data_IF_375387965589
#
_entry.id   IF_375387965589
#
_cell.length_a   1.000
_cell.length_b   1.000
_cell.length_c   1.000
_cell.angle_alpha   90.00
_cell.angle_beta   90.00
_cell.angle_gamma   90.00
#
_symmetry.space_group_name_H-M   'P 1'
#
loop_
_entity.id
_entity.type
_entity.pdbx_description
1 polymer ?
#
# COMPACT_ATOMS: atom_id res chain seq x y z
N UNK A 1 -2.72 0.50 12.16
CA UNK A 1 -3.01 1.82 12.71
C UNK A 1 -3.87 2.24 13.88
N UNK A 2 -5.02 1.06 13.99
CA UNK A 2 -6.07 0.82 14.75
C UNK A 2 -5.51 0.06 16.12
N UNK A 3 -5.31 -0.60 16.59
CA UNK A 3 -4.86 -1.73 17.52
C UNK A 3 -4.13 -0.25 18.65
N UNK A 4 -3.25 0.69 17.77
CA UNK A 4 -2.26 1.45 18.77
C UNK A 4 -2.94 2.47 19.13
N UNK A 5 -3.65 3.36 18.09
CA UNK A 5 -4.81 4.13 18.53
C UNK A 5 -5.78 3.34 20.04
N UNK A 6 -6.23 2.79 19.80
CA UNK A 6 -7.12 1.67 20.73
C UNK A 6 -6.27 1.56 21.91
N UNK A 7 -4.90 1.13 21.79
CA UNK A 7 -3.85 1.22 23.12
C UNK A 7 -3.92 2.36 23.71
N UNK A 8 -3.96 3.56 23.22
CA UNK A 8 -3.04 5.05 23.61
C UNK A 8 -3.76 5.32 25.10
N UNK A 9 -5.31 4.66 25.40
CA UNK A 9 -5.80 5.26 26.74
C UNK A 9 -5.16 4.44 27.97
N UNK A 10 -4.65 3.18 27.52
CA UNK A 10 -4.10 2.19 28.36
C UNK A 10 -2.47 1.99 28.48
N UNK A 11 -2.27 2.19 27.66
CA UNK A 11 -0.93 3.19 27.27
C UNK A 11 -0.16 4.09 28.41
N UNK A 12 -0.48 4.93 28.37
CA UNK A 12 -0.37 6.66 28.30
C UNK A 12 -1.19 7.47 29.61
N UNK A 13 -1.90 6.19 30.40
CA UNK A 13 -3.04 6.50 31.22
C UNK A 13 -2.35 7.48 32.21
N UNK A 14 -1.59 7.94 32.84
CA UNK A 14 -0.80 8.58 33.27
C UNK A 14 -0.27 10.20 33.13
N UNK A 15 -0.83 10.30 31.38
CA UNK A 15 -0.17 11.30 30.66
C UNK A 15 -1.42 12.23 29.79
N UNK A 16 -2.61 11.48 30.15
CA UNK A 16 -3.49 11.64 29.87
C UNK A 16 -4.88 12.20 30.86
N UNK A 17 -5.14 13.64 30.49
CA UNK A 17 -6.48 14.19 31.41
C UNK A 17 -7.14 13.50 30.79
N UNK A 18 -8.19 13.18 32.32
CA UNK A 18 -9.77 13.37 32.54
C UNK A 18 -10.67 13.30 30.70
N UNK A 19 -10.58 14.32 30.31
CA UNK A 19 -11.23 14.38 29.11
C UNK A 19 -10.86 13.60 28.26
N UNK A 20 -9.34 13.59 27.85
CA UNK A 20 -8.89 12.89 27.04
C UNK A 20 -9.18 11.52 26.72
N UNK A 21 -9.08 11.00 28.19
CA UNK A 21 -9.18 9.58 28.46
C UNK A 21 -10.56 9.59 27.67
N UNK A 22 -12.08 10.56 28.27
CA UNK A 22 -13.21 10.24 27.84
C UNK A 22 -12.84 10.06 26.32
N UNK A 23 -12.48 11.01 25.56
CA UNK A 23 -12.48 10.70 24.08
C UNK A 23 -12.02 9.89 23.76
N UNK A 24 -11.01 9.09 23.89
CA UNK A 24 -10.50 7.58 23.69
C UNK A 24 -11.58 6.62 24.00
N UNK A 25 -11.93 6.46 24.92
CA UNK A 25 -13.30 5.65 25.47
C UNK A 25 -14.38 5.81 23.88
N UNK A 26 -15.00 6.81 23.88
CA UNK A 26 -16.04 7.03 22.84
C UNK A 26 -15.52 6.67 21.50
N UNK A 27 -13.76 7.00 21.03
CA UNK A 27 -13.13 6.43 19.95
C UNK A 27 -13.09 5.22 20.08
N UNK A 28 -12.73 3.99 20.92
CA UNK A 28 -12.75 2.55 21.32
C UNK A 28 -14.69 1.72 21.10
N UNK A 29 -15.17 3.10 21.48
CA UNK A 29 -16.36 2.17 21.28
C UNK A 29 -16.96 2.69 20.05
N UNK A 30 -17.16 3.68 19.52
CA UNK A 30 -17.45 4.10 17.63
C UNK A 30 -16.63 3.20 16.57
N UNK A 31 -15.38 2.88 17.31
CA UNK A 31 -14.70 1.59 16.45
C UNK A 31 -14.88 0.46 16.75
N UNK A 32 -15.19 -0.19 17.57
CA UNK A 32 -15.61 -1.61 17.89
C UNK A 32 -16.89 -1.76 17.26
N UNK A 33 -18.05 -0.64 16.96
CA UNK A 33 -19.05 -0.92 16.30
C UNK A 33 -18.43 -0.94 14.82
N UNK A 34 -17.63 -0.09 14.43
CA UNK A 34 -17.66 0.12 13.06
C UNK A 34 -16.65 -1.58 12.52
N UNK A 35 -15.55 -2.11 13.36
CA UNK A 35 -15.16 -3.34 13.51
C UNK A 35 -16.00 -4.69 13.13
N UNK A 36 -16.84 -4.58 13.90
CA UNK A 36 -18.25 -5.55 14.24
C UNK A 36 -18.41 -5.84 12.39
N UNK A 37 -18.73 -4.54 12.03
CA UNK A 37 -19.48 -5.10 10.46
C UNK A 37 -18.63 -4.97 9.65
N UNK A 38 -17.12 -4.72 9.78
CA UNK A 38 -16.05 -4.92 8.57
C UNK A 38 -15.50 -6.62 8.66
N UNK A 39 -15.77 -7.04 9.66
CA UNK A 39 -15.37 -8.66 10.11
C UNK A 39 -16.54 -9.08 9.53
N UNK A 40 -17.38 -8.96 9.68
CA UNK A 40 -19.08 -9.66 9.21
C UNK A 40 -19.23 -8.96 8.16
N UNK A 41 -19.38 -8.57 6.99
CA UNK A 41 -19.64 -8.12 5.93
C UNK A 41 -21.28 -8.78 5.54
N UNK A 42 -21.46 -9.73 5.64
CA UNK A 42 -23.21 -10.71 5.76
C UNK A 42 -23.61 -9.75 6.54
N UNK A 43 -23.29 -9.19 8.01
CA UNK A 43 -24.09 -8.59 9.08
C UNK A 43 -24.29 -7.07 8.19
N UNK A 44 -23.56 -6.62 7.39
CA UNK A 44 -24.19 -5.49 6.76
C UNK A 44 -25.36 -5.44 6.07
N UNK A 45 -25.28 -6.63 5.33
CA UNK A 45 -26.67 -6.62 3.82
C UNK A 45 -28.24 -6.96 4.90
N UNK A 46 -28.03 -6.81 5.97
CA UNK A 46 -29.75 -6.93 6.53
C UNK A 46 -29.29 -6.01 7.79
N UNK A 47 -29.07 -4.91 7.83
CA UNK A 47 -29.39 -4.00 8.97
C UNK A 47 -30.52 -3.87 8.64
N UNK A 48 -31.14 -3.44 10.36
CA UNK A 48 -32.02 -3.10 10.89
C UNK A 48 -32.07 -1.12 10.82
N UNK A 49 -33.10 -0.85 10.53
CA UNK A 49 -33.25 1.06 10.64
C UNK A 49 -32.46 1.27 12.27
N UNK A 50 -32.45 0.77 13.19
CA UNK A 50 -32.01 0.95 14.62
C UNK A 50 -30.49 0.90 13.83
N UNK A 51 -29.95 -0.32 13.71
CA UNK A 51 -28.35 -0.58 13.45
C UNK A 51 -27.86 0.03 12.28
N UNK A 52 -28.85 0.75 11.59
CA UNK A 52 -28.11 1.68 10.55
C UNK A 52 -27.93 3.14 11.06
N UNK A 53 -28.58 3.56 12.19
CA UNK A 53 -28.64 4.81 12.58
C UNK A 53 -27.12 4.70 13.78
N UNK A 54 -27.33 3.71 14.63
CA UNK A 54 -26.10 3.16 15.68
C UNK A 54 -25.03 3.08 14.79
N UNK A 55 -24.83 2.56 13.22
CA UNK A 55 -23.68 2.74 12.89
C UNK A 55 -23.50 3.80 11.95
N UNK A 56 -24.26 4.90 11.56
CA UNK A 56 -23.94 6.52 11.35
C UNK A 56 -23.94 7.59 12.29
N UNK A 57 -24.44 6.78 13.77
CA UNK A 57 -23.71 7.46 14.78
C UNK A 57 -21.92 7.45 15.55
N UNK A 58 -21.99 6.29 15.38
CA UNK A 58 -20.48 5.26 15.32
C UNK A 58 -19.61 6.34 14.72
N UNK A 59 -19.83 5.92 13.36
CA UNK A 59 -19.12 6.89 12.37
C UNK A 59 -19.01 8.07 12.35
N UNK A 60 -19.97 8.96 12.36
CA UNK A 60 -20.12 10.55 12.65
C UNK A 60 -18.99 11.05 13.54
N UNK A 61 -18.95 10.14 14.33
CA UNK A 61 -18.93 10.53 16.25
C UNK A 61 -16.81 10.41 16.53
N UNK A 62 -16.80 8.82 15.31
CA UNK A 62 -15.44 8.18 15.13
C UNK A 62 -14.85 9.66 14.48
N UNK A 63 -15.42 9.84 13.53
CA UNK A 63 -15.04 10.64 12.68
C UNK A 63 -14.74 12.51 13.02
N UNK A 64 -15.24 12.58 13.88
CA UNK A 64 -14.98 13.64 14.84
C UNK A 64 -13.75 14.27 15.76
N UNK A 65 -14.06 13.23 16.21
CA UNK A 65 -12.98 12.44 17.34
C UNK A 65 -11.18 12.20 16.80
N UNK A 66 -11.24 11.25 15.52
CA UNK A 66 -10.56 11.14 14.78
C UNK A 66 -9.32 11.72 14.94
N UNK A 67 -9.23 13.51 14.26
CA UNK A 67 -8.59 14.28 14.20
C UNK A 67 -8.06 14.15 15.62
N UNK A 68 -8.31 14.39 16.74
CA UNK A 68 -7.72 14.74 17.99
C UNK A 68 -6.86 13.08 18.56
N UNK A 69 -7.72 12.34 17.93
CA UNK A 69 -6.88 10.83 18.60
C UNK A 69 -5.59 11.11 17.74
N UNK A 70 -5.28 11.32 16.24
CA UNK A 70 -4.54 11.65 15.57
C UNK A 70 -2.90 12.56 16.16
N UNK A 71 -3.80 13.28 16.57
CA UNK A 71 -3.28 14.62 17.10
C UNK A 71 -2.39 13.74 18.51
N UNK A 72 -3.20 13.18 19.04
CA UNK A 72 -2.26 12.65 20.62
C UNK A 72 -1.50 11.72 19.89
N UNK A 73 -2.13 10.83 19.09
CA UNK A 73 -0.65 9.60 18.61
C UNK A 73 0.72 10.52 18.19
N UNK A 74 0.15 11.31 17.36
CA UNK A 74 1.81 12.53 16.69
C UNK A 74 2.58 12.96 18.44
N UNK A 75 1.85 13.66 19.39
CA UNK A 75 2.63 14.32 20.69
C UNK A 75 2.87 12.92 21.41
N UNK A 76 2.44 11.59 21.40
CA UNK A 76 2.51 10.88 22.90
C UNK A 76 3.42 9.64 21.98
N UNK A 77 3.42 8.87 21.01
CA UNK A 77 3.91 7.92 20.11
C UNK A 77 4.09 8.20 18.52
N UNK A 78 4.38 9.51 18.47
CA UNK A 78 4.90 9.76 16.85
C UNK A 78 5.21 8.55 15.88
N UNK A 79 4.66 8.37 15.00
CA UNK A 79 4.88 7.26 13.85
C UNK A 79 6.35 8.22 13.27
N UNK A 80 7.36 6.85 13.04
CA UNK A 80 8.46 6.86 12.18
C UNK A 80 8.25 6.51 10.72
N UNK A 81 6.84 5.88 10.12
CA UNK A 81 6.54 5.45 9.17
C UNK A 81 4.65 5.44 9.31
N UNK A 82 4.04 6.20 8.03
CA UNK A 82 2.77 6.39 7.74
C UNK A 82 2.78 5.93 6.70
N UNK A 83 1.69 4.57 6.85
CA UNK A 83 0.96 3.36 5.87
C UNK A 83 0.12 4.52 5.49
N UNK A 84 -0.70 4.85 4.43
CA UNK A 84 -1.72 5.11 3.70
C UNK A 84 -2.77 4.74 2.69
N UNK A 85 -3.64 4.61 2.17
CA UNK A 85 -3.81 4.30 0.31
C UNK A 85 -3.73 5.88 -0.03
N UNK A 86 -3.59 5.97 -1.18
CA UNK A 86 -3.74 7.03 -2.72
C UNK A 86 -4.98 7.83 -1.89
N UNK A 87 -6.11 7.49 -2.04
CA UNK A 87 -7.37 8.26 -1.56
C UNK A 87 -7.28 8.46 0.12
N UNK A 88 -6.24 8.31 0.85
CA UNK A 88 -6.23 8.95 1.91
C UNK A 88 -5.32 9.98 2.17
N UNK A 89 -4.07 9.83 1.58
CA UNK A 89 -3.15 10.59 1.63
C UNK A 89 -3.30 11.81 0.84
N UNK A 90 -4.08 11.78 -0.42
CA UNK A 90 -4.88 12.97 -1.20
C UNK A 90 -5.73 14.03 -0.42
N UNK A 91 -6.67 12.98 0.57
CA UNK A 91 -7.75 13.90 1.63
C UNK A 91 -6.96 14.36 2.71
N UNK A 92 -6.22 13.86 3.09
CA UNK A 92 -5.60 14.16 4.66
C UNK A 92 -4.64 14.78 4.49
N UNK A 93 -3.63 14.89 3.88
CA UNK A 93 -2.33 15.37 3.58
C UNK A 93 -2.29 16.39 2.61
N UNK A 94 -3.04 16.05 0.75
CA UNK A 94 -2.99 16.92 -0.01
C UNK A 94 -4.01 17.91 0.09
N UNK A 95 -4.82 18.17 1.01
CA UNK A 95 -6.34 18.89 1.04
C UNK A 95 -5.55 20.00 2.40
N UNK A 96 -6.35 21.16 2.16
CA UNK A 96 -5.92 22.12 2.81
C UNK A 96 -6.23 22.28 4.01
N UNK A 97 -7.31 21.39 4.59
CA UNK A 97 -7.69 21.47 5.97
C UNK A 97 -7.24 19.72 6.19
N UNK A 98 -6.96 19.25 5.48
CA UNK A 98 -6.76 17.43 5.81
C UNK A 98 -6.18 17.05 7.39
N UNK A 99 -6.85 16.01 7.85
CA UNK A 99 -5.92 15.65 9.14
C UNK A 99 -4.76 15.20 9.27
N UNK A 100 -3.94 15.04 8.68
CA UNK A 100 -2.71 14.86 9.04
C UNK A 100 -1.28 15.92 8.31
N UNK A 101 -2.36 17.41 7.38
CA UNK A 101 -1.54 18.55 7.26
C UNK A 101 -0.26 19.24 8.14
N UNK A 102 -0.90 19.62 9.31
CA UNK A 102 0.17 19.68 10.04
C UNK A 102 1.44 18.70 10.85
N UNK A 103 1.31 17.87 10.37
CA UNK A 103 2.32 16.94 10.61
C UNK A 103 3.20 16.31 9.00
N UNK A 104 2.77 17.52 8.31
CA UNK A 104 3.45 16.70 7.09
C UNK A 104 4.98 17.14 7.23
N UNK A 105 5.56 17.89 7.43
CA UNK A 105 6.92 18.67 7.97
C UNK A 105 7.69 17.62 9.18
N UNK A 106 7.20 16.50 9.56
CA UNK A 106 8.01 15.60 10.36
C UNK A 106 8.27 14.39 9.18
N UNK A 107 8.06 14.24 7.72
CA UNK A 107 8.07 12.94 6.80
C UNK A 107 8.73 13.67 6.40
N UNK A 108 10.36 13.43 5.72
CA UNK A 108 11.09 13.40 4.34
C UNK A 108 10.99 12.48 2.97
N UNK A 109 10.50 11.71 2.99
CA UNK A 109 10.20 11.03 1.96
C UNK A 109 8.97 10.17 2.33
N UNK A 110 8.42 9.99 0.58
CA UNK A 110 7.04 9.45 0.39
C UNK A 110 7.51 8.42 -0.45
N UNK A 111 7.06 7.36 -0.30
CA UNK A 111 7.20 5.79 -0.68
C UNK A 111 5.64 5.55 -1.32
N UNK A 112 5.37 5.89 -3.12
CA UNK A 112 4.53 5.39 -4.09
C UNK A 112 4.46 3.79 -4.65
N UNK A 113 4.17 2.60 -3.74
CA UNK A 113 3.52 1.63 -4.10
C UNK A 113 2.64 1.42 -5.20
N UNK A 114 2.92 -0.31 -5.82
CA UNK A 114 1.95 -0.01 -6.81
C UNK A 114 1.45 1.33 -7.78
N UNK A 115 2.97 1.87 -7.90
CA UNK A 115 2.57 3.62 -8.76
C UNK A 115 2.30 3.33 -10.23
N UNK A 116 2.25 2.09 -10.82
CA UNK A 116 1.42 2.10 -12.52
C UNK A 116 -0.02 2.57 -12.02
N UNK A 117 -0.67 2.34 -11.25
CA UNK A 117 -2.24 2.52 -10.87
C UNK A 117 -2.80 3.90 -10.30
N UNK A 118 -1.34 4.67 -10.48
CA UNK A 118 -1.76 6.08 -9.52
C UNK A 118 -2.11 7.10 -11.53
N UNK A 119 -2.71 8.01 -11.10
CA UNK A 119 -2.89 8.51 -12.25
C UNK A 119 -1.94 9.85 -11.99
N UNK A 120 -1.43 10.06 -13.47
CA UNK A 120 -1.00 11.71 -13.44
C UNK A 120 -1.52 12.82 -13.23
N UNK A 121 -2.39 13.19 -13.21
CA UNK A 121 -2.76 14.12 -12.52
C UNK A 121 -2.49 14.17 -10.56
N UNK A 122 -2.69 12.78 -9.89
CA UNK A 122 -2.47 12.75 -8.92
C UNK A 122 -1.13 12.71 -8.21
N UNK A 123 0.03 12.29 -8.84
CA UNK A 123 1.35 13.22 -9.36
C UNK A 123 1.57 14.20 -9.50
N UNK A 124 0.94 15.35 -10.05
CA UNK A 124 0.98 16.88 -9.98
C UNK A 124 0.57 17.22 -8.73
N UNK A 125 -0.55 16.30 -8.44
CA UNK A 125 -1.21 17.21 -6.76
C UNK A 125 0.23 16.78 -5.95
N UNK A 126 0.26 15.65 -5.93
CA UNK A 126 1.14 15.18 -4.55
C UNK A 126 2.67 16.15 -5.12
N UNK A 127 3.37 16.57 -5.83
CA UNK A 127 4.72 16.94 -5.89
C UNK A 127 4.10 19.00 -5.87
N UNK A 128 2.87 19.42 -6.17
CA UNK A 128 2.25 20.53 -5.77
C UNK A 128 2.39 20.83 -4.18
N UNK A 129 1.97 19.73 -3.32
CA UNK A 129 1.41 19.60 -2.50
C UNK A 129 2.74 19.13 -1.63
N UNK A 130 3.85 18.86 -1.97
CA UNK A 130 4.41 18.24 -1.22
C UNK A 130 6.06 18.44 -1.75
N UNK A 131 5.98 19.65 -2.35
CA UNK A 131 7.58 20.04 -3.18
C UNK A 131 8.97 20.11 -2.24
N UNK A 132 8.92 19.58 -0.23
CA UNK A 132 10.20 19.47 -0.36
C UNK A 132 10.39 17.57 0.14
N UNK A 133 9.27 17.16 0.14
CA UNK A 133 9.69 15.58 0.01
C UNK A 133 10.18 14.72 -1.00
N UNK A 134 11.04 14.02 -0.93
CA UNK A 134 11.56 12.71 -1.49
C UNK A 134 10.45 12.12 -2.10
N UNK A 135 10.05 11.82 -3.22
CA UNK A 135 9.17 10.58 -3.68
C UNK A 135 10.07 9.68 -4.72
N UNK A 136 9.84 8.56 -3.83
CA UNK A 136 10.11 7.07 -4.59
C UNK A 136 8.58 6.47 -4.81
N UNK A 137 8.86 5.61 -6.31
CA UNK A 137 7.82 5.08 -7.04
C UNK A 137 8.19 3.63 -7.06
N UNK A 138 7.19 2.65 -6.93
CA UNK A 138 7.23 1.12 -7.07
C UNK A 138 6.47 1.39 -7.78
N UNK A 139 6.24 0.43 -8.81
CA UNK A 139 5.30 -0.17 -9.54
C UNK A 139 6.11 -0.70 -10.99
N UNK A 140 5.25 -1.13 -11.62
CA UNK A 140 5.49 -1.94 -13.03
C UNK A 140 4.50 -1.39 -14.44
N UNK A 141 5.01 -0.81 -15.06
CA UNK A 141 4.52 -0.33 -16.47
C UNK A 141 3.83 -1.58 -16.96
N UNK A 142 4.29 -2.85 -16.99
CA UNK A 142 3.47 -3.67 -17.49
C UNK A 142 2.28 -4.52 -16.85
N UNK A 143 2.29 -3.89 -15.77
CA UNK A 143 0.39 -4.66 -14.79
C UNK A 143 -0.21 -3.60 -14.81
N UNK A 144 -0.98 -3.69 -13.80
CA UNK A 144 -2.25 -2.73 -14.45
C UNK A 144 -1.86 -1.04 -13.96
N UNK A 145 -2.48 -0.49 -15.57
CA UNK A 145 -2.87 0.82 -15.34
C UNK A 145 -4.24 1.41 -14.28
N UNK A 146 -4.05 2.48 -14.38
CA UNK A 146 -5.22 3.66 -13.65
C UNK A 146 -6.72 3.28 -14.30
N UNK A 147 -7.18 2.98 -12.98
CA UNK A 147 -8.94 2.75 -13.49
C UNK A 147 -9.75 3.59 -13.59
N UNK A 148 -10.58 3.70 -15.00
CA UNK A 148 -11.24 4.40 -15.43
C UNK A 148 -12.67 4.54 -15.52
N UNK A 149 -13.59 5.15 -15.35
CA UNK A 149 -15.06 4.45 -15.86
C UNK A 149 -15.48 4.81 -17.30
N UNK A 150 -15.09 5.82 -18.07
CA UNK A 150 -14.89 6.00 -19.42
C UNK A 150 -14.57 5.51 -19.98
N UNK A 151 -15.22 5.68 -21.66
CA UNK A 151 -14.29 4.65 -22.61
C UNK A 151 -12.85 5.01 -23.24
N UNK A 152 -12.07 4.01 -23.45
CA UNK A 152 -11.12 3.97 -23.92
C UNK A 152 -10.60 5.17 -25.04
N UNK A 153 -11.16 5.62 -25.75
CA UNK A 153 -11.34 6.41 -26.96
C UNK A 153 -11.46 7.76 -26.70
N UNK A 154 -11.95 8.29 -25.35
CA UNK A 154 -11.98 9.15 -25.07
C UNK A 154 -10.51 10.11 -24.67
N UNK A 155 -10.52 11.18 -24.52
CA UNK A 155 -9.01 12.51 -24.55
C UNK A 155 -8.76 11.79 -23.03
N UNK A 156 -10.22 11.94 -22.29
CA UNK A 156 -9.93 11.80 -20.71
C UNK A 156 -9.17 11.03 -20.09
N UNK A 157 -8.97 9.87 -20.68
CA UNK A 157 -8.64 8.60 -20.81
C UNK A 157 -6.63 8.99 -20.85
N UNK A 158 -6.70 9.25 -21.81
CA UNK A 158 -5.20 9.97 -22.15
C UNK A 158 -4.55 10.91 -21.47
N UNK A 159 -4.92 11.67 -20.88
CA UNK A 159 -4.68 13.14 -20.19
C UNK A 159 -4.93 12.44 -18.61
N UNK A 160 -6.33 11.83 -18.27
CA UNK A 160 -6.88 11.59 -16.71
C UNK A 160 -6.53 10.83 -16.34
N UNK A 161 -6.02 9.62 -17.24
CA UNK A 161 -5.65 8.36 -16.35
C UNK A 161 -4.26 7.73 -16.83
N UNK A 162 -3.27 8.07 -17.75
CA UNK A 162 -1.84 8.07 -17.75
C UNK A 162 -0.81 7.48 -16.50
N UNK A 163 -0.78 6.32 -16.60
CA UNK A 163 0.27 6.00 -15.04
C UNK A 163 1.51 6.68 -15.26
N UNK A 164 1.81 6.92 -13.54
CA UNK A 164 2.57 7.51 -13.18
C UNK A 164 4.00 7.06 -13.39
N UNK A 165 3.86 5.74 -13.40
CA UNK A 165 4.95 5.26 -14.18
C UNK A 165 5.43 5.38 -15.12
N UNK A 166 4.91 5.12 -16.63
CA UNK A 166 5.27 5.81 -17.48
C UNK A 166 5.32 6.69 -17.89
N UNK A 167 4.97 7.96 -16.96
CA UNK A 167 5.35 9.43 -17.46
C UNK A 167 7.12 9.48 -17.18
N UNK A 168 7.33 8.83 -15.11
CA UNK A 168 8.01 9.25 -14.98
C UNK A 168 9.31 7.76 -15.72
N UNK A 169 9.13 7.03 -16.19
CA UNK A 169 9.94 6.50 -16.75
C UNK A 169 10.60 6.96 -18.12
N UNK A 170 9.45 7.94 -18.86
CA UNK A 170 9.84 8.34 -20.17
C UNK A 170 10.87 10.03 -19.97
N UNK A 171 10.83 9.90 -18.54
CA UNK A 171 11.53 11.52 -18.37
C UNK A 171 13.01 11.35 -17.77
N UNK A 172 13.99 11.68 -19.02
CA UNK A 172 15.30 11.78 -18.55
C UNK A 172 15.88 12.23 -17.11
N UNK A 173 15.33 13.14 -16.50
CA UNK A 173 15.70 13.74 -15.62
C UNK A 173 15.29 12.50 -14.69
N UNK A 174 14.58 11.65 -14.43
CA UNK A 174 14.25 11.04 -13.21
C UNK A 174 15.21 9.36 -13.40
N UNK A 175 15.60 9.27 -12.28
CA UNK A 175 16.62 7.74 -12.08
C UNK A 175 15.59 6.53 -11.91
N UNK A 176 16.18 5.66 -12.81
CA UNK A 176 15.16 4.74 -12.93
C UNK A 176 15.97 3.29 -12.38
N UNK A 177 15.56 2.53 -11.65
CA UNK A 177 16.38 1.60 -11.29
C UNK A 177 15.42 0.06 -11.75
N UNK A 178 15.97 -1.07 -12.18
CA UNK A 178 14.91 -2.07 -13.00
C UNK A 178 15.34 -3.07 -12.04
N UNK A 179 14.09 -3.92 -11.69
CA UNK A 179 14.28 -5.42 -10.46
C UNK A 179 14.07 -6.35 -11.13
N UNK A 180 14.96 -6.53 -12.00
CA UNK A 180 14.46 -7.88 -12.91
C UNK A 180 14.80 -9.49 -12.34
N UNK A 181 14.71 -9.87 -11.22
CA UNK A 181 15.06 -10.80 -10.56
C UNK A 181 13.63 -11.12 -9.79
N UNK A 182 13.26 -12.27 -10.40
CA UNK A 182 11.73 -12.82 -9.98
C UNK A 182 12.04 -14.26 -8.89
N UNK A 183 11.25 -14.12 -7.98
CA UNK A 183 11.23 -15.14 -6.79
C UNK A 183 9.87 -15.83 -6.99
N UNK A 184 8.78 -15.36 -7.55
CA UNK A 184 7.65 -15.39 -7.01
C UNK A 184 6.87 -17.39 -7.68
N UNK A 185 7.17 -17.24 -9.12
CA UNK A 185 6.34 -18.05 -9.74
C UNK A 185 7.27 -18.78 -10.14
N UNK A 186 7.27 -20.62 -10.84
CA UNK A 186 7.38 -21.22 -11.20
C UNK A 186 8.32 -21.15 -12.54
N UNK A 187 9.59 -21.31 -12.75
CA UNK A 187 10.16 -21.29 -14.39
C UNK A 187 8.83 -21.58 -15.45
N UNK A 188 8.17 -22.25 -15.31
CA UNK A 188 7.48 -22.80 -16.32
C UNK A 188 6.01 -21.50 -16.61
N UNK A 189 5.67 -21.18 -15.25
CA UNK A 189 4.88 -19.78 -15.17
C UNK A 189 4.80 -18.66 -15.54
N UNK A 190 6.41 -18.03 -15.27
CA UNK A 190 7.03 -17.28 -15.47
C UNK A 190 7.60 -16.79 -17.34
N UNK A 191 7.99 -18.09 -17.63
CA UNK A 191 8.27 -18.01 -19.34
C UNK A 191 7.15 -17.12 -20.29
N UNK A 192 5.98 -17.61 -19.92
CA UNK A 192 5.05 -17.18 -20.89
C UNK A 192 4.79 -15.62 -20.44
N UNK A 193 4.90 -15.14 -19.53
CA UNK A 193 5.01 -13.71 -18.99
C UNK A 193 6.25 -12.90 -19.07
N UNK A 194 6.98 -13.36 -18.72
CA UNK A 194 8.56 -13.13 -19.43
C UNK A 194 8.84 -12.72 -20.63
N UNK A 195 8.18 -13.46 -21.54
CA UNK A 195 8.68 -13.39 -23.15
C UNK A 195 7.66 -12.57 -23.46
N UNK A 196 6.31 -12.12 -22.97
CA UNK A 196 5.00 -11.58 -23.76
C UNK A 196 5.32 -9.58 -23.27
N UNK A 197 5.50 -10.06 -21.95
CA UNK A 197 5.63 -8.84 -21.16
C UNK A 197 6.92 -7.61 -21.06
N UNK A 198 8.35 -8.94 -21.02
CA UNK A 198 9.59 -8.90 -20.01
C UNK A 198 10.68 -8.80 -21.14
N UNK A 199 10.43 -8.76 -22.49
CA UNK A 199 10.99 -9.27 -23.65
C UNK A 199 12.56 -10.47 -23.09
N UNK A 200 11.71 -11.22 -22.03
CA UNK A 200 12.65 -12.34 -21.73
C UNK A 200 14.02 -11.72 -20.60
N UNK A 201 14.04 -10.22 -20.05
CA UNK A 201 14.43 -9.72 -19.28
C UNK A 201 15.02 -10.73 -17.86
N UNK A 202 13.10 -10.99 -17.18
CA UNK A 202 13.32 -11.38 -15.73
C UNK A 202 14.37 -12.88 -15.85
N UNK A 203 15.22 -12.42 -14.79
CA UNK A 203 15.96 -13.29 -14.15
C UNK A 203 15.16 -14.60 -13.23
N UNK A 204 15.42 -15.78 -13.29
CA UNK A 204 14.71 -16.46 -11.70
C UNK A 204 15.73 -16.20 -10.77
N UNK A 205 15.28 -16.22 -9.46
CA UNK A 205 16.07 -15.71 -8.33
C UNK A 205 16.47 -17.13 -7.45
N UNK A 206 15.81 -18.21 -7.85
CA UNK A 206 15.71 -19.47 -7.23
C UNK A 206 16.08 -20.91 -7.84
N UNK A 207 16.73 -21.48 -7.43
CA UNK A 207 16.79 -23.07 -8.29
C UNK A 207 15.52 -23.88 -8.52
N UNK A 208 15.99 -24.55 -9.73
CA UNK A 208 14.49 -25.49 -9.99
C UNK A 208 13.99 -26.44 -9.21
N UNK A 209 14.52 -26.86 -8.03
CA UNK A 209 14.12 -28.04 -7.15
C UNK A 209 13.87 -26.90 -6.06
N UNK A 210 13.81 -25.65 -5.60
CA UNK A 210 12.85 -24.88 -4.82
C UNK A 210 11.88 -24.61 -4.82
N UNK A 211 10.81 -24.44 -6.06
CA UNK A 211 9.68 -24.63 -6.18
C UNK A 211 9.11 -25.71 -6.71
N UNK A 212 9.38 -26.80 -5.38
CA UNK A 212 8.34 -27.77 -5.98
C UNK A 212 7.09 -28.45 -5.73
N UNK A 213 6.51 -27.20 -5.33
CA UNK A 213 4.99 -27.50 -4.27
C UNK A 213 3.77 -27.15 -5.29
N UNK A 214 3.92 -26.59 -6.52
CA UNK A 214 2.67 -26.49 -7.33
C UNK A 214 2.55 -26.73 -8.93
N UNK A 215 3.01 -27.31 -9.20
CA UNK A 215 3.46 -27.95 -10.62
C UNK A 215 4.08 -28.69 -10.98
N UNK A 216 3.39 -30.22 -10.32
CA UNK A 216 3.47 -31.91 -10.81
C UNK A 216 2.38 -32.01 -11.60
N UNK A 217 1.77 -31.42 -12.07
CA UNK A 217 0.86 -32.09 -12.92
C UNK A 217 0.65 -31.42 -14.43
N UNK A 218 2.38 -30.88 -14.87
CA UNK A 218 2.31 -30.86 -16.19
C UNK A 218 3.32 -31.26 -16.60
N UNK A 219 4.44 -31.63 -16.32
CA UNK A 219 5.33 -32.60 -16.82
C UNK A 219 6.14 -33.31 -15.82
N UNK A 220 6.63 -34.39 -15.60
CA UNK A 220 7.55 -35.10 -14.58
C UNK A 220 9.12 -35.18 -14.72
N UNK A 221 9.82 -33.84 -14.98
CA UNK A 221 11.20 -33.86 -15.28
C UNK A 221 11.65 -34.15 -13.85
N UNK A 222 12.64 -34.91 -13.77
CA UNK A 222 13.69 -35.42 -12.57
C UNK A 222 14.92 -34.77 -12.16
N UNK A 223 14.45 -33.67 -11.36
CA UNK A 223 15.85 -33.19 -11.02
C UNK A 223 16.78 -34.58 -10.20
N UNK A 224 18.08 -34.61 -11.26
CA UNK A 224 19.43 -35.64 -10.81
C UNK A 224 19.91 -34.44 -9.54
N UNK A 225 19.94 -34.76 -8.53
CA UNK A 225 21.19 -34.30 -7.71
C UNK A 225 22.56 -33.87 -7.98
N UNK A 226 22.43 -33.03 -8.72
CA UNK A 226 24.05 -32.74 -9.18
C UNK A 226 25.19 -33.43 -7.73
N UNK A 227 26.15 -33.93 -8.25
CA UNK A 227 27.37 -34.20 -7.27
C UNK A 227 27.96 -33.75 -6.59
N UNK A 228 28.31 -33.08 -5.45
CA UNK A 228 29.10 -32.47 -4.79
C UNK A 228 30.62 -31.78 -5.36
N UNK A 229 30.78 -30.57 -5.62
CA UNK A 229 31.78 -30.52 -6.08
C UNK A 229 32.94 -30.89 -5.18
N UNK A 230 34.19 -31.91 -5.47
CA UNK A 230 35.47 -31.73 -4.73
C UNK A 230 36.24 -30.89 -5.10
N UNK A 231 36.94 -30.35 -4.16
CA UNK A 231 38.28 -29.18 -4.66
C UNK A 231 39.43 -30.05 -5.30
N UNK A 232 39.67 -29.51 -6.60
CA UNK A 232 40.98 -29.99 -7.43
C UNK A 232 42.24 -29.97 -6.49
N UNK A 233 42.60 -31.09 -5.76
CA UNK A 233 44.20 -30.31 -5.59
C UNK A 233 45.00 -30.41 -6.88
N UNK A 234 45.92 -29.33 -6.84
CA UNK A 234 46.64 -28.81 -7.12
C UNK A 234 47.88 -29.73 -7.16
N UNK A 235 49.00 -30.68 -8.20
CA UNK A 235 49.99 -31.32 -8.09
C UNK A 235 51.62 -30.01 -8.47
N UNK A 236 51.81 -30.15 -7.86
CA UNK A 236 53.27 -29.32 -7.70
C UNK A 236 54.07 -29.60 -9.16
#
# INVERSE_FOLDING_TARGET
MNKILMSLHETYTNRLSAEVKEVCNNSIVGRRILERYMENPELALYLTDEENEEYAIAERTFSRIFEKMIAWMFILRPPNILCLTKALLMNTICKHDGAFKAYMGKFTILIGDEASQIPEPALTAISNRLPRIRQIYLGDVHQYEPYVKCPHDLHALVYGARSIMSVLCSAPAVPVASLVRTYMAHPALNEVTNRVAYDNTLLLGFHLCSSRWTVNLLEPRTCRSSTPLRPKHVPN
#
